data_IF_915282684339
#
_entry.id   IF_915282684339
#
_cell.length_a   1.000
_cell.length_b   1.000
_cell.length_c   1.000
_cell.angle_alpha   90.00
_cell.angle_beta   90.00
_cell.angle_gamma   90.00
#
_symmetry.space_group_name_H-M   'P 1'
#
loop_
_entity.id
_entity.type
_entity.pdbx_description
1 polymer ?
#
# COMPACT_ATOMS: atom_id res chain seq x y z
N UNK A 1 -20.65 2.08 33.07
CA UNK A 1 -19.60 1.52 33.51
C UNK A 1 -18.82 1.60 32.77
N UNK A 2 -17.70 2.56 32.63
CA UNK A 2 -17.01 2.73 31.14
C UNK A 2 -15.88 1.82 31.01
N UNK A 3 -15.95 0.77 29.72
CA UNK A 3 -15.75 0.28 28.99
C UNK A 3 -14.30 0.97 28.80
N UNK A 4 -12.96 0.10 29.21
CA UNK A 4 -11.72 0.83 29.06
C UNK A 4 -11.18 0.46 27.19
N UNK A 5 -10.68 1.06 26.75
CA UNK A 5 -10.01 0.69 25.12
C UNK A 5 -8.99 -0.86 25.59
N UNK A 6 -8.42 -1.32 25.86
CA UNK A 6 -7.88 -2.31 26.11
C UNK A 6 -8.97 -3.46 26.17
N UNK A 7 -10.46 -3.50 26.78
CA UNK A 7 -11.56 -4.69 26.46
C UNK A 7 -12.13 -4.50 25.41
N UNK A 8 -11.80 -3.43 24.74
CA UNK A 8 -12.58 -2.83 23.68
C UNK A 8 -11.83 -4.32 22.07
N UNK A 9 -10.35 -4.25 22.50
CA UNK A 9 -9.70 -5.19 21.47
C UNK A 9 -9.66 -6.28 21.76
N UNK A 10 -10.47 -7.00 22.74
CA UNK A 10 -10.37 -8.47 22.88
C UNK A 10 -11.42 -8.95 22.62
N UNK A 11 -12.28 -8.00 21.79
CA UNK A 11 -13.87 -8.90 21.48
C UNK A 11 -14.23 -8.19 19.86
N UNK A 12 -13.11 -7.79 19.26
CA UNK A 12 -12.81 -7.08 17.95
C UNK A 12 -12.78 -8.68 17.08
N UNK A 13 -13.96 -9.16 15.90
CA UNK A 13 -13.50 -10.40 14.64
C UNK A 13 -13.28 -9.63 13.77
N UNK A 14 -14.17 -8.85 13.43
CA UNK A 14 -13.90 -7.90 12.32
C UNK A 14 -13.78 -6.09 12.31
N UNK A 15 -12.81 -5.99 11.83
CA UNK A 15 -12.24 -4.91 10.80
C UNK A 15 -12.02 -4.53 9.90
N UNK A 16 -13.00 -3.55 9.41
CA UNK A 16 -13.23 -2.43 7.87
C UNK A 16 -12.52 -1.04 8.08
N UNK A 17 -11.52 -1.01 7.36
CA UNK A 17 -10.50 -0.07 7.18
C UNK A 17 -11.43 1.23 5.56
N UNK A 18 -11.98 1.88 5.85
CA UNK A 18 -12.59 3.02 4.99
C UNK A 18 -11.73 4.32 4.56
N UNK A 19 -11.12 3.73 3.25
CA UNK A 19 -10.82 5.28 2.87
C UNK A 19 -11.46 6.18 2.05
N UNK A 20 -11.12 7.45 2.22
CA UNK A 20 -12.05 8.50 1.19
C UNK A 20 -11.44 9.41 0.84
N UNK A 21 -11.73 10.32 -0.04
CA UNK A 21 -11.57 11.79 -0.57
C UNK A 21 -11.44 12.87 0.72
N UNK A 22 -11.80 12.52 1.51
CA UNK A 22 -11.96 13.44 3.10
C UNK A 22 -11.56 12.57 4.38
N UNK A 23 -10.83 11.61 4.12
CA UNK A 23 -10.45 11.33 5.21
C UNK A 23 -10.36 9.82 5.42
N UNK A 24 -10.01 8.91 6.89
CA UNK A 24 -9.83 7.48 6.73
C UNK A 24 -11.50 7.17 8.06
N UNK A 25 -11.56 6.17 7.68
CA UNK A 25 -12.79 5.86 9.08
C UNK A 25 -12.38 4.28 9.37
N UNK A 26 -12.34 3.94 11.10
CA UNK A 26 -12.05 2.35 11.22
C UNK A 26 -13.46 1.99 11.59
N UNK A 27 -13.97 0.57 11.56
CA UNK A 27 -14.72 0.31 11.99
C UNK A 27 -15.00 -1.33 12.30
N UNK A 28 -15.39 -1.54 13.45
CA UNK A 28 -15.43 -3.14 14.68
C UNK A 28 -16.51 -3.91 14.21
N UNK A 29 -16.95 -4.74 14.33
CA UNK A 29 -17.87 -5.76 14.48
C UNK A 29 -17.43 -7.01 15.07
N UNK A 30 -18.37 -7.72 15.68
CA UNK A 30 -17.47 -8.85 16.03
C UNK A 30 -18.12 -9.81 15.08
N UNK A 31 -18.45 -11.42 15.25
CA UNK A 31 -18.13 -11.78 13.79
C UNK A 31 -19.77 -11.86 13.65
N UNK A 32 -20.79 -11.71 14.35
CA UNK A 32 -22.38 -11.35 13.66
C UNK A 32 -22.27 -9.94 12.73
N UNK A 33 -21.33 -9.29 12.55
CA UNK A 33 -21.52 -8.19 11.54
C UNK A 33 -22.77 -7.45 11.58
N UNK A 34 -23.61 -7.34 12.84
CA UNK A 34 -25.03 -6.90 13.04
C UNK A 34 -24.63 -5.40 13.57
N UNK A 35 -23.49 -4.78 14.27
CA UNK A 35 -23.37 -3.87 14.60
C UNK A 35 -21.69 -3.44 14.86
N UNK A 36 -21.96 -2.12 14.43
CA UNK A 36 -20.94 -1.54 13.48
C UNK A 36 -20.26 -0.45 14.69
N UNK A 37 -19.05 -0.28 15.66
CA UNK A 37 -18.51 0.96 15.76
C UNK A 37 -17.51 1.49 15.06
N UNK A 38 -18.05 3.21 14.61
CA UNK A 38 -17.05 3.57 13.98
C UNK A 38 -16.39 4.98 14.66
N UNK A 39 -14.94 4.83 14.10
CA UNK A 39 -13.92 6.29 14.74
C UNK A 39 -13.85 6.69 12.89
N UNK A 40 -13.12 7.82 13.66
CA UNK A 40 -13.01 8.78 12.24
C UNK A 40 -13.73 9.91 12.06
N UNK A 41 -13.26 10.93 11.46
CA UNK A 41 -12.15 10.88 10.50
C UNK A 41 -11.28 11.13 10.88
N UNK A 42 -10.35 10.06 10.91
CA UNK A 42 -8.55 10.58 10.82
C UNK A 42 -8.10 10.80 9.20
N UNK A 43 -7.31 11.98 9.63
CA UNK A 43 -6.93 13.14 8.29
C UNK A 43 -7.89 13.51 7.88
N UNK A 44 -8.36 14.27 8.70
CA UNK A 44 -9.34 14.77 8.03
C UNK A 44 -9.46 16.31 6.85
N UNK A 45 -9.51 15.71 5.45
CA UNK A 45 -9.95 16.95 4.71
C UNK A 45 -8.31 16.49 3.24
N UNK A 46 -7.87 15.20 3.98
CA UNK A 46 -6.70 14.37 3.51
C UNK A 46 -7.54 13.26 2.26
N UNK A 47 -6.76 13.09 1.70
CA UNK A 47 -7.83 11.82 0.25
C UNK A 47 -6.89 10.58 0.86
N UNK A 48 -7.37 9.23 1.32
CA UNK A 48 -6.80 8.19 1.60
C UNK A 48 -7.17 7.02 0.90
N UNK A 49 -6.31 7.07 -0.10
CA UNK A 49 -5.97 5.96 -1.25
C UNK A 49 -6.26 4.52 -0.85
N UNK A 50 -5.17 4.26 0.25
CA UNK A 50 -4.78 3.15 0.61
C UNK A 50 -5.09 2.73 2.19
N UNK A 51 -5.43 1.97 2.66
CA UNK A 51 -5.42 1.09 4.09
C UNK A 51 -4.73 -0.43 4.19
N UNK A 52 -4.35 -0.11 5.07
CA UNK A 52 -3.77 -1.54 5.54
C UNK A 52 -3.52 -1.84 7.23
N UNK A 53 -4.26 -3.17 7.66
CA UNK A 53 -3.62 -3.64 8.86
C UNK A 53 -2.93 -4.72 9.07
N UNK A 54 -1.84 -4.89 9.42
CA UNK A 54 -1.18 -5.66 9.89
C UNK A 54 -0.72 -6.17 11.16
N UNK A 55 -1.48 -7.43 11.77
CA UNK A 55 -1.53 -7.81 12.82
C UNK A 55 0.09 -9.45 13.29
N UNK A 56 0.01 -9.46 12.29
CA UNK A 56 1.23 -10.95 11.47
C UNK A 56 1.90 -10.32 12.79
N UNK A 57 2.67 -11.55 13.22
CA UNK A 57 3.71 -11.66 14.70
C UNK A 57 3.32 -10.86 15.68
N UNK A 58 2.24 -10.87 15.95
CA UNK A 58 1.56 -10.10 17.28
C UNK A 58 1.87 -8.37 17.25
N UNK A 59 2.28 -7.86 16.14
CA UNK A 59 2.42 -6.34 16.35
C UNK A 59 1.40 -5.63 15.23
N UNK A 60 0.04 -5.32 15.82
CA UNK A 60 -0.61 -4.72 15.24
C UNK A 60 -0.24 -3.38 14.65
N UNK A 61 -0.11 -2.77 13.33
CA UNK A 61 0.02 -1.58 12.75
C UNK A 61 -0.58 -1.25 11.74
N UNK A 62 -1.34 -0.18 11.86
CA UNK A 62 -2.53 0.32 10.65
C UNK A 62 -1.29 1.07 9.71
N UNK A 63 -1.48 1.24 8.93
CA UNK A 63 -0.52 1.81 7.97
C UNK A 63 -1.88 2.51 6.47
N UNK A 64 -2.17 3.86 6.45
CA UNK A 64 -2.52 5.02 5.92
C UNK A 64 -2.02 6.01 4.57
N UNK A 65 -2.18 5.83 3.35
CA UNK A 65 -1.35 6.54 2.36
C UNK A 65 -2.72 7.50 2.38
N UNK A 66 -2.09 8.71 3.19
CA UNK A 66 -2.87 9.82 3.08
C UNK A 66 -2.23 11.02 2.50
N UNK A 67 -2.76 11.47 1.56
CA UNK A 67 -2.78 12.77 0.38
C UNK A 67 -3.08 14.02 0.86
N UNK A 68 -1.75 15.08 1.19
CA UNK A 68 -2.04 16.17 1.87
C UNK A 68 -2.02 17.27 0.90
N UNK A 69 -2.36 17.82 0.66
CA UNK A 69 -2.28 19.30 -0.09
C UNK A 69 -0.73 20.22 0.40
N UNK A 70 -0.78 20.20 1.44
CA UNK A 70 0.67 20.09 2.02
C UNK A 70 2.10 19.60 2.16
N UNK A 71 1.97 18.33 2.46
CA UNK A 71 2.54 17.74 2.72
C UNK A 71 2.96 16.20 0.81
N UNK A 72 2.21 16.02 0.22
CA UNK A 72 1.37 15.52 -0.60
C UNK A 72 1.32 14.07 -0.16
N UNK A 73 1.86 13.08 -1.05
CA UNK A 73 1.48 11.66 -0.54
C UNK A 73 2.50 10.89 1.01
N UNK A 74 2.01 10.81 1.50
CA UNK A 74 2.60 10.14 2.75
C UNK A 74 2.24 8.94 3.50
N UNK A 75 2.79 7.88 3.82
CA UNK A 75 2.61 6.57 4.52
C UNK A 75 2.79 6.99 6.08
N UNK A 76 1.49 7.09 6.25
CA UNK A 76 1.36 7.12 8.01
C UNK A 76 0.94 6.12 8.63
N UNK A 77 1.27 5.87 9.70
CA UNK A 77 1.47 4.56 10.48
C UNK A 77 0.70 4.90 11.87
N UNK A 78 0.08 4.20 12.89
CA UNK A 78 -0.69 3.38 14.24
C UNK A 78 0.02 2.55 14.53
N UNK A 79 0.05 2.18 15.65
CA UNK A 79 0.46 0.85 16.33
C UNK A 79 -0.55 0.19 17.68
N UNK A 80 -1.97 1.17 17.51
CA UNK A 80 -2.81 1.30 18.64
C UNK A 80 -4.24 1.05 17.73
N UNK A 81 -4.35 0.77 16.56
CA UNK A 81 -5.18 1.10 16.25
C UNK A 81 -6.19 1.98 15.65
N UNK A 82 -5.28 2.83 15.06
CA UNK A 82 -5.43 4.56 14.85
C UNK A 82 -5.83 5.35 15.76
N UNK A 83 -5.39 4.92 16.89
CA UNK A 83 -5.53 6.20 18.48
C UNK A 83 -4.52 7.07 18.00
N UNK A 84 -3.40 6.80 17.80
CA UNK A 84 -2.54 7.78 17.33
C UNK A 84 -1.68 7.46 16.28
N UNK A 85 -1.28 8.52 15.20
CA UNK A 85 -0.86 8.38 13.69
C UNK A 85 0.49 8.90 13.94
N UNK A 86 1.65 8.38 13.34
CA UNK A 86 2.76 9.35 13.07
C UNK A 86 2.93 10.32 12.43
N UNK A 87 3.61 11.29 12.40
CA UNK A 87 3.92 12.74 11.98
C UNK A 87 4.57 12.36 10.53
N UNK A 88 3.65 13.49 9.82
CA UNK A 88 3.81 13.70 7.92
C UNK A 88 5.49 13.78 7.41
N UNK A 89 5.78 14.06 8.67
CA UNK A 89 7.47 14.55 8.55
C UNK A 89 8.36 12.96 8.79
N UNK A 90 7.68 12.67 9.31
CA UNK A 90 8.75 10.60 9.26
C UNK A 90 8.04 9.65 7.94
N UNK A 91 7.63 10.74 7.07
CA UNK A 91 7.98 10.05 5.54
C UNK A 91 9.18 9.42 5.12
N UNK A 92 8.90 7.99 5.24
CA UNK A 92 10.16 7.32 4.91
C UNK A 92 10.11 6.00 3.65
N UNK A 93 8.84 6.40 2.57
CA UNK A 93 9.09 5.77 1.41
C UNK A 93 9.62 7.50 0.21
N UNK A 94 10.38 7.37 -0.20
CA UNK A 94 10.92 8.11 -1.11
C UNK A 94 12.03 7.21 -2.43
N UNK A 95 11.58 7.94 -3.35
CA UNK A 95 12.37 8.22 -4.60
C UNK A 95 13.82 7.97 -3.98
N UNK A 96 15.10 7.63 -5.14
CA UNK A 96 16.72 7.53 -4.82
C UNK A 96 16.38 9.08 -5.45
N UNK A 97 17.12 9.99 -4.77
CA UNK A 97 17.26 11.38 -4.69
C UNK A 97 17.87 11.85 -6.12
N UNK A 98 18.68 11.06 -6.92
CA UNK A 98 19.54 10.80 -8.04
C UNK A 98 18.37 10.70 -9.45
N UNK A 99 17.41 9.93 -8.74
CA UNK A 99 16.59 9.31 -10.12
C UNK A 99 15.50 10.74 -10.64
N UNK A 100 15.30 11.93 -9.96
CA UNK A 100 14.41 13.11 -10.81
C UNK A 100 13.33 13.19 -10.61
N UNK A 101 12.61 11.86 -9.90
CA UNK A 101 11.26 11.14 -9.36
C UNK A 101 10.45 11.70 -7.79
N UNK A 102 9.49 11.99 -8.09
CA UNK A 102 9.29 12.57 -6.92
C UNK A 102 8.09 11.81 -6.61
N UNK A 103 7.53 11.09 -5.02
CA UNK A 103 6.42 10.13 -4.62
C UNK A 103 5.01 11.10 -4.96
N UNK A 104 4.20 10.89 -6.02
CA UNK A 104 2.69 11.39 -6.29
C UNK A 104 1.90 10.78 -5.85
N UNK A 105 1.71 9.30 -5.11
CA UNK A 105 0.76 8.71 -4.66
C UNK A 105 1.05 7.59 -4.28
N UNK A 106 0.79 6.79 -3.37
CA UNK A 106 0.59 5.81 -2.69
C UNK A 106 -1.10 5.05 -3.36
N UNK A 107 -1.03 4.08 -4.07
CA UNK A 107 -2.39 3.54 -4.58
C UNK A 107 -2.48 2.23 -3.66
N UNK A 108 -1.34 1.37 -3.48
CA UNK A 108 -1.56 0.29 -2.39
C UNK A 108 -0.69 0.20 -1.62
N UNK A 109 -0.62 -0.74 -0.57
CA UNK A 109 0.19 -1.05 0.21
C UNK A 109 -0.64 -2.15 0.89
N UNK A 110 0.51 -3.65 0.52
CA UNK A 110 -0.02 -4.73 0.76
C UNK A 110 0.96 -5.83 1.51
N UNK A 111 0.55 -6.39 1.95
CA UNK A 111 1.55 -7.19 3.01
C UNK A 111 2.10 -8.48 2.37
N UNK A 112 3.31 -8.92 2.32
CA UNK A 112 4.24 -9.88 1.95
C UNK A 112 3.31 -11.15 2.21
N UNK A 113 4.14 -12.27 2.71
CA UNK A 113 3.29 -14.05 2.53
C UNK A 113 3.29 -13.61 4.14
N UNK A 114 2.22 -14.82 4.94
CA UNK A 114 2.47 -15.16 6.07
C UNK A 114 3.47 -15.85 6.86
N UNK A 115 4.20 -16.25 5.79
CA UNK A 115 5.71 -16.64 6.47
C UNK A 115 6.73 -15.60 6.45
N UNK A 116 6.63 -14.29 5.97
CA UNK A 116 7.64 -13.21 5.77
C UNK A 116 6.61 -12.10 6.62
N UNK A 117 6.10 -12.07 7.80
CA UNK A 117 5.68 -11.39 8.85
C UNK A 117 6.13 -10.09 8.19
N UNK A 118 7.84 -9.53 8.20
CA UNK A 118 8.47 -8.05 8.35
C UNK A 118 8.39 -7.75 6.55
N UNK A 119 8.24 -8.56 5.26
CA UNK A 119 7.66 -8.09 4.40
C UNK A 119 6.51 -6.99 4.19
N UNK A 120 6.64 -6.06 3.89
CA UNK A 120 5.39 -5.37 2.94
C UNK A 120 5.77 -4.91 1.23
N UNK A 121 4.97 -4.34 0.73
CA UNK A 121 4.58 -3.94 0.03
C UNK A 121 3.60 -2.65 -0.58
N UNK A 122 4.67 -1.12 -1.06
CA UNK A 122 3.78 -0.86 -2.03
C UNK A 122 3.95 -0.16 -3.12
N UNK A 123 2.44 -0.01 -3.99
CA UNK A 123 2.72 0.38 -5.16
C UNK A 123 2.39 1.78 -5.39
N UNK A 124 3.16 2.72 -6.24
CA UNK A 124 3.27 4.00 -6.10
C UNK A 124 2.82 4.51 -7.53
N UNK A 125 2.91 5.78 -7.55
CA UNK A 125 2.96 6.94 -8.51
C UNK A 125 4.22 8.06 -8.84
N UNK A 126 4.84 7.94 -10.00
CA UNK A 126 5.04 7.04 -10.83
C UNK A 126 5.28 5.85 -10.29
N UNK A 127 4.92 4.79 -11.54
CA UNK A 127 4.48 3.33 -11.46
C UNK A 127 5.95 2.76 -11.29
N UNK A 128 6.01 2.37 -9.29
CA UNK A 128 6.88 1.96 -9.06
C UNK A 128 6.16 0.71 -7.67
N UNK A 129 7.37 -0.27 -7.49
CA UNK A 129 7.01 -1.28 -6.37
C UNK A 129 7.76 -0.85 -5.29
N UNK A 130 8.00 -0.66 -4.15
CA UNK A 130 8.71 -0.29 -3.07
C UNK A 130 8.45 -1.32 -2.18
N UNK A 131 9.91 -2.16 -1.90
CA UNK A 131 9.24 -3.41 -0.56
C UNK A 131 10.17 -2.65 0.66
N UNK A 132 9.68 -2.67 1.89
CA UNK A 132 9.96 -2.91 3.19
C UNK A 132 10.14 -4.45 3.86
N UNK A 133 11.17 -4.69 4.55
CA UNK A 133 11.71 -5.96 5.21
C UNK A 133 11.89 -5.91 6.74
N UNK A 134 11.15 -4.72 7.23
CA UNK A 134 11.49 -4.43 8.18
C UNK A 134 9.96 -3.84 9.21
N UNK A 135 8.79 -4.21 8.81
CA UNK A 135 7.67 -3.86 9.19
C UNK A 135 6.98 -2.44 8.48
N UNK A 136 7.81 -2.57 7.71
CA UNK A 136 7.87 -0.83 6.98
C UNK A 136 8.18 0.49 7.96
N UNK A 137 9.46 0.01 8.92
CA UNK A 137 10.31 1.17 9.02
C UNK A 137 10.79 1.88 8.03
N UNK A 138 11.66 1.27 7.14
CA UNK A 138 12.31 1.76 6.16
C UNK A 138 11.89 0.83 4.90
N UNK A 139 11.77 1.37 3.70
CA UNK A 139 11.62 1.28 2.02
C UNK A 139 12.27 1.72 1.01
N UNK A 140 12.46 0.96 0.11
CA UNK A 140 13.26 0.58 -0.76
C UNK A 140 12.49 0.27 -2.54
N UNK A 141 12.86 1.08 -3.50
CA UNK A 141 12.16 0.20 -4.27
C UNK A 141 12.83 -0.80 -4.84
N UNK A 142 12.02 -1.82 -5.69
CA UNK A 142 12.19 -2.86 -6.46
C UNK A 142 12.85 -2.64 -7.76
N UNK A 143 14.63 -2.42 -7.53
CA UNK A 143 15.53 -1.95 -8.59
C UNK A 143 15.20 -2.33 -10.07
N UNK A 144 14.93 -3.69 -10.00
CA UNK A 144 14.52 -4.43 -11.65
C UNK A 144 13.78 -3.98 -12.17
N UNK A 145 12.53 -3.75 -11.25
CA UNK A 145 11.32 -3.27 -11.66
C UNK A 145 11.35 -1.43 -12.54
N UNK A 146 12.03 -0.73 -11.01
CA UNK A 146 12.64 0.29 -11.68
C UNK A 146 13.68 0.71 -12.74
N UNK A 147 14.53 0.28 -12.87
CA UNK A 147 15.29 0.04 -14.53
C UNK A 147 14.97 -0.85 -15.62
N UNK A 148 13.66 -1.16 -15.05
CA UNK A 148 13.44 -2.12 -16.61
C UNK A 148 13.20 -1.33 -17.63
N UNK A 149 13.93 -1.80 -18.93
CA UNK A 149 13.83 -1.22 -19.88
C UNK A 149 12.88 -0.76 -20.63
N UNK A 150 11.53 -1.39 -20.56
CA UNK A 150 10.35 -0.71 -20.71
C UNK A 150 9.80 0.64 -19.69
N UNK A 151 10.59 0.88 -18.75
CA UNK A 151 10.68 2.20 -17.93
C UNK A 151 9.58 3.51 -18.54
N UNK A 152 10.89 3.62 -19.15
CA UNK A 152 10.83 5.10 -20.12
C UNK A 152 9.32 5.10 -21.16
N UNK A 153 8.75 4.04 -21.32
CA UNK A 153 7.85 3.85 -22.63
C UNK A 153 6.55 4.04 -21.46
N UNK A 154 6.65 3.63 -20.62
CA UNK A 154 5.16 3.78 -19.48
C UNK A 154 4.39 4.96 -19.66
N UNK A 155 3.30 5.18 -20.08
CA UNK A 155 2.80 6.41 -19.85
C UNK A 155 1.48 6.64 -18.77
N UNK A 156 1.45 7.93 -18.14
CA UNK A 156 0.27 7.96 -17.60
C UNK A 156 -1.05 7.62 -18.32
N UNK A 157 -2.14 6.91 -17.83
CA UNK A 157 -3.83 7.16 -18.04
C UNK A 157 -4.04 8.30 -17.38
N UNK A 158 -5.67 8.39 -17.43
CA UNK A 158 -6.66 9.22 -16.87
C UNK A 158 -6.26 9.37 -15.44
N UNK A 159 -5.91 8.76 -14.58
CA UNK A 159 -5.40 8.26 -13.56
C UNK A 159 -3.94 8.41 -12.96
N UNK A 160 -3.17 8.81 -13.95
CA UNK A 160 -1.64 8.81 -13.33
C UNK A 160 -0.96 7.90 -13.78
N UNK A 161 0.03 7.51 -13.80
CA UNK A 161 0.82 6.48 -13.82
C UNK A 161 0.95 5.25 -12.67
N UNK A 162 0.44 4.45 -12.19
CA UNK A 162 0.06 3.88 -11.01
C UNK A 162 0.42 2.51 -10.95
N UNK A 163 1.43 2.11 -10.10
CA UNK A 163 0.96 0.57 -9.83
C UNK A 163 0.13 0.00 -8.79
N UNK A 164 -0.83 -0.54 -9.00
CA UNK A 164 -2.34 -0.92 -8.32
C UNK A 164 -2.55 -1.90 -7.57
N UNK A 165 -1.27 -2.99 -8.47
CA UNK A 165 -1.77 -4.05 -8.08
C UNK A 165 -0.73 -5.13 -7.85
N UNK A 166 -0.24 -5.86 -6.97
CA UNK A 166 0.89 -6.96 -6.29
C UNK A 166 0.63 -8.24 -5.91
N UNK A 167 0.51 -9.09 -6.05
CA UNK A 167 0.06 -10.29 -5.96
C UNK A 167 1.68 -11.21 -5.94
N UNK A 168 2.27 -11.70 -4.49
CA UNK A 168 3.34 -12.39 -4.14
C UNK A 168 2.28 -14.39 -4.34
N UNK A 169 3.54 -14.90 -4.91
CA UNK A 169 2.72 -16.14 -5.34
C UNK A 169 2.61 -16.58 -4.02
N UNK A 170 1.64 -17.45 -3.45
CA UNK A 170 1.63 -18.49 -1.95
C UNK A 170 2.60 -19.40 -2.14
N UNK A 171 3.11 -20.18 -3.28
CA UNK A 171 4.15 -21.50 -3.20
C UNK A 171 5.49 -21.00 -3.61
N UNK A 172 5.36 -20.48 -4.86
CA UNK A 172 7.29 -20.38 -5.56
C UNK A 172 7.66 -18.75 -4.47
N UNK A 173 8.27 -18.63 -3.87
CA UNK A 173 9.17 -17.75 -3.69
C UNK A 173 9.56 -16.52 -3.44
N UNK A 174 9.80 -17.15 -4.83
CA UNK A 174 10.82 -15.90 -5.88
C UNK A 174 9.70 -14.88 -6.73
N UNK A 175 8.48 -16.02 -6.63
CA UNK A 175 7.51 -15.12 -7.73
C UNK A 175 6.80 -14.16 -7.63
N UNK A 176 6.16 -13.00 -8.16
CA UNK A 176 5.50 -12.13 -7.75
C UNK A 176 4.90 -11.59 -9.38
N UNK A 177 3.68 -11.09 -9.49
CA UNK A 177 2.90 -10.19 -10.14
C UNK A 177 2.89 -8.83 -9.80
N UNK A 178 3.30 -7.99 -10.54
CA UNK A 178 2.52 -6.42 -10.51
C UNK A 178 1.64 -6.20 -11.51
N UNK A 179 0.96 -5.09 -11.55
CA UNK A 179 0.40 -4.38 -12.60
C UNK A 179 0.15 -2.83 -12.35
N UNK A 180 0.27 -2.08 -13.12
CA UNK A 180 0.48 -1.26 -13.80
C UNK A 180 -0.83 -0.49 -14.42
N UNK A 181 -1.31 0.81 -14.40
CA UNK A 181 -1.71 1.63 -15.21
C UNK A 181 -1.07 3.00 -15.70
N UNK A 182 -0.50 3.30 -16.66
CA UNK A 182 -0.50 2.27 -17.68
C UNK A 182 0.87 1.78 -17.79
N UNK A 183 1.08 0.39 -18.63
CA UNK A 183 2.32 -0.53 -18.76
C UNK A 183 2.21 -2.07 -18.46
N UNK A 184 0.96 -2.50 -18.31
CA UNK A 184 0.05 -3.60 -18.26
C UNK A 184 1.13 -4.55 -16.86
N UNK A 185 0.99 -5.57 -17.03
CA UNK A 185 1.31 -6.74 -15.77
C UNK A 185 2.56 -7.21 -16.14
N UNK A 186 3.38 -7.24 -15.34
CA UNK A 186 4.92 -7.34 -14.95
C UNK A 186 5.40 -8.64 -13.77
N UNK A 187 6.24 -9.96 -14.16
CA UNK A 187 6.30 -10.63 -13.52
C UNK A 187 7.73 -11.44 -13.01
N UNK A 188 7.93 -11.57 -11.99
CA UNK A 188 9.21 -11.19 -11.51
C UNK A 188 9.34 -12.97 -11.16
N UNK A 189 10.32 -13.81 -11.21
CA UNK A 189 10.28 -15.40 -10.64
C UNK A 189 12.00 -15.47 -10.04
N UNK A 190 12.74 -14.61 -9.57
CA UNK A 190 13.65 -14.47 -9.36
C UNK A 190 13.88 -13.32 -7.78
N UNK A 191 12.87 -12.96 -7.36
CA UNK A 191 12.57 -11.96 -5.97
C UNK A 191 12.23 -10.64 -6.28
N UNK A 192 12.38 -9.75 -7.67
CA UNK A 192 12.09 -8.82 -8.04
C UNK A 192 13.80 -7.71 -8.40
N UNK A 193 14.59 -9.09 -9.12
CA UNK A 193 16.30 -8.85 -9.39
C UNK A 193 15.58 -8.66 -10.83
N UNK A 194 15.09 -9.22 -11.21
CA UNK A 194 14.78 -9.21 -12.97
C UNK A 194 12.91 -9.34 -13.22
N UNK A 195 12.50 -8.89 -14.39
CA UNK A 195 11.05 -8.83 -14.70
C UNK A 195 10.52 -9.03 -16.20
N UNK A 196 9.49 -9.69 -16.33
CA UNK A 196 9.08 -10.54 -17.68
C UNK A 196 7.71 -9.58 -17.22
N UNK A 197 7.49 -8.99 -18.90
CA UNK A 197 6.35 -8.67 -19.33
C UNK A 197 5.39 -9.85 -19.57
N UNK A 198 4.06 -9.59 -18.96
CA UNK A 198 3.28 -10.23 -19.31
C UNK A 198 1.58 -10.11 -19.78
N UNK A 199 1.94 -9.31 -20.58
CA UNK A 199 1.28 -8.61 -21.83
C UNK A 199 0.45 -9.54 -22.92
N UNK A 200 0.47 -10.71 -23.22
CA UNK A 200 0.48 -10.92 -24.71
C UNK A 200 -0.51 -11.71 -24.46
N UNK A 201 -1.73 -11.11 -25.53
CA UNK A 201 -2.80 -11.66 -25.48
C UNK A 201 -4.15 -10.70 -24.62
N UNK A 202 -3.65 -9.70 -23.96
CA UNK A 202 -4.11 -8.46 -23.71
C UNK A 202 -4.10 -7.37 -24.81
N UNK A 203 -5.60 -7.22 -25.42
CA UNK A 203 -5.94 -6.13 -26.06
C UNK A 203 -5.94 -4.63 -25.84
N UNK A 204 -5.03 -3.85 -25.76
CA UNK A 204 -5.40 -2.43 -25.36
C UNK A 204 -5.57 -1.66 -27.27
N UNK A 205 -6.50 -1.96 -27.67
CA UNK A 205 -6.91 -1.02 -28.15
C UNK A 205 -7.46 0.52 -27.91
N UNK A 206 -5.99 1.33 -28.71
CA UNK A 206 -5.96 2.79 -27.89
C UNK A 206 -6.44 3.48 -29.04
N UNK A 207 -7.71 3.86 -29.80
CA UNK A 207 -7.98 4.70 -31.01
C UNK A 207 -7.00 5.93 -30.65
N UNK A 208 -6.37 6.17 -31.72
CA UNK A 208 -5.33 8.08 -32.15
C UNK A 208 -6.71 8.67 -32.29
#
# INVERSE_FOLDING_TARGET
MTQTDSDLHASTDVLLLVGTMKGAFLLWSDRSRRQWRMEGPHFRGEAVYALLHDDRNGRPRTFAAANSPHWGSTLRTSDDFGGTWSSPERQNLRFPADSGWALAQIWLIAPGRDADPDVLYCGVEPAALFESRDGGESWAPAQGLLTHEHQPQWQPGGGGLCLHTILVDPVEKSRMLVAMSTGGVYRTDDGGLSWQARNSGVRAEMRA
#
